data_IF_895796970461
#
_entry.id   IF_895796970461
#
_cell.length_a   1.000
_cell.length_b   1.000
_cell.length_c   1.000
_cell.angle_alpha   90.00
_cell.angle_beta   90.00
_cell.angle_gamma   90.00
#
_symmetry.space_group_name_H-M   'P 1'
#
loop_
_entity.id
_entity.type
_entity.pdbx_description
1 polymer ?
#
# COMPACT_ATOMS: atom_id res chain seq x y z
N UNK A 1 19.37 -16.77 10.39
CA UNK A 1 18.99 -15.58 10.58
C UNK A 1 19.66 -14.49 10.25
N UNK A 2 20.19 -13.74 8.89
CA UNK A 2 21.24 -13.43 8.55
C UNK A 2 20.31 -11.46 8.90
N UNK A 3 21.00 -10.78 9.13
CA UNK A 3 20.51 -9.54 9.81
C UNK A 3 20.87 -7.87 8.61
N UNK A 4 22.08 -8.97 7.34
CA UNK A 4 22.30 -7.75 6.72
C UNK A 4 20.78 -7.48 5.93
N UNK A 5 20.73 -5.90 5.86
CA UNK A 5 19.73 -5.43 4.75
C UNK A 5 19.65 -5.37 3.77
N UNK A 6 20.99 -5.54 3.39
CA UNK A 6 21.69 -5.79 1.66
C UNK A 6 20.89 -7.21 1.15
N UNK A 7 20.64 -8.17 1.49
CA UNK A 7 20.13 -9.39 1.48
C UNK A 7 18.62 -9.23 1.02
N UNK A 8 18.28 -9.19 -0.18
CA UNK A 8 16.86 -9.70 -0.56
C UNK A 8 15.78 -9.71 0.24
N UNK A 9 15.85 -10.69 0.93
CA UNK A 9 15.19 -11.79 1.35
C UNK A 9 15.95 -12.14 2.63
N UNK A 10 15.96 -12.02 3.99
CA UNK A 10 15.99 -12.42 4.76
C UNK A 10 14.80 -12.37 5.61
N UNK A 11 14.70 -13.18 6.73
CA UNK A 11 13.57 -13.29 7.70
C UNK A 11 13.22 -12.46 8.78
N UNK A 12 14.17 -11.74 9.12
CA UNK A 12 14.03 -10.11 9.68
C UNK A 12 13.12 -8.72 8.68
N UNK A 13 14.02 -9.35 7.22
CA UNK A 13 13.56 -8.26 6.14
C UNK A 13 11.75 -8.19 6.07
N UNK A 14 11.85 -9.63 6.44
CA UNK A 14 10.45 -10.08 5.60
C UNK A 14 9.45 -9.87 6.52
N UNK A 15 9.86 -10.22 7.80
CA UNK A 15 9.02 -9.63 8.87
C UNK A 15 8.81 -8.39 9.58
N UNK A 16 10.24 -7.80 9.11
CA UNK A 16 10.32 -6.74 9.93
C UNK A 16 9.33 -5.60 8.80
N UNK A 17 10.07 -5.80 7.78
CA UNK A 17 9.70 -4.18 6.59
C UNK A 17 8.62 -5.07 5.77
N UNK A 18 8.35 -6.03 5.92
CA UNK A 18 6.81 -7.03 5.25
C UNK A 18 5.88 -6.40 6.03
N UNK A 19 6.35 -6.53 7.35
CA UNK A 19 5.08 -6.19 8.33
C UNK A 19 4.66 -4.41 8.19
N UNK A 20 5.57 -3.29 7.77
CA UNK A 20 5.28 -2.19 7.66
C UNK A 20 4.85 -2.08 6.31
N UNK A 21 4.92 -2.78 5.43
CA UNK A 21 4.24 -2.88 4.20
C UNK A 21 2.35 -2.88 4.11
N UNK A 22 2.84 -4.37 5.12
CA UNK A 22 1.58 -4.86 5.20
C UNK A 22 0.56 -3.23 6.15
N UNK A 23 0.98 -3.19 7.08
CA UNK A 23 0.67 -1.77 7.84
C UNK A 23 0.23 -0.73 6.53
N UNK A 24 1.11 -0.58 5.58
CA UNK A 24 0.47 0.07 4.80
C UNK A 24 -0.23 -0.09 3.98
N UNK A 25 -0.53 -1.06 3.10
CA UNK A 25 -1.61 -1.37 2.96
C UNK A 25 -2.74 -1.46 3.41
N UNK A 26 -3.48 -1.43 4.59
CA UNK A 26 -4.36 -1.87 5.13
C UNK A 26 -4.82 -0.43 6.27
N UNK A 27 -3.30 0.46 6.58
CA UNK A 27 -3.80 1.25 7.22
C UNK A 27 -4.07 2.45 6.65
N UNK A 28 -3.19 2.65 5.58
CA UNK A 28 -3.49 4.09 4.83
C UNK A 28 -4.00 4.16 3.34
N UNK A 29 -4.27 2.65 2.92
CA UNK A 29 -4.74 2.67 1.76
C UNK A 29 -6.17 3.07 1.20
N UNK A 30 -6.28 3.86 0.43
CA UNK A 30 -7.53 4.27 0.45
C UNK A 30 -8.76 3.52 -0.04
N UNK A 31 -8.36 2.64 -0.92
CA UNK A 31 -9.19 1.13 -1.18
C UNK A 31 -9.74 0.51 0.50
N UNK A 32 -8.81 0.83 0.97
CA UNK A 32 -9.10 -0.45 2.14
C UNK A 32 -9.95 0.54 3.25
N UNK A 33 -9.24 1.48 3.18
CA UNK A 33 -9.88 2.91 4.32
C UNK A 33 -11.46 2.66 3.62
N UNK A 34 -11.76 2.95 2.67
CA UNK A 34 -13.44 2.66 1.90
C UNK A 34 -14.21 1.70 2.77
N UNK A 35 -13.17 0.09 2.43
CA UNK A 35 -14.02 -0.99 2.80
C UNK A 35 -14.54 -0.48 4.26
N UNK A 36 -13.53 -0.05 5.36
CA UNK A 36 -13.95 -0.16 6.65
C UNK A 36 -14.64 0.96 6.97
N UNK A 37 -15.21 2.04 6.01
CA UNK A 37 -15.78 2.95 6.45
C UNK A 37 -17.20 2.51 5.73
N UNK A 38 -17.61 2.03 4.53
CA UNK A 38 -18.67 1.19 4.47
C UNK A 38 -19.35 0.27 5.29
N UNK A 39 -18.70 0.00 6.60
CA UNK A 39 -19.18 -0.75 7.40
C UNK A 39 -19.67 -0.04 8.81
N UNK A 40 -21.25 -0.42 8.83
CA UNK A 40 -22.59 0.44 9.51
C UNK A 40 -21.79 0.36 11.39
N UNK A 41 -20.36 0.26 11.67
CA UNK A 41 -20.31 0.25 13.09
C UNK A 41 -18.56 -0.48 13.23
N UNK A 42 -17.88 0.44 13.98
CA UNK A 42 -16.37 -0.09 14.31
C UNK A 42 -16.22 -1.43 14.90
N UNK A 43 -17.58 -2.40 15.42
CA UNK A 43 -17.52 -3.42 15.94
C UNK A 43 -17.37 -4.28 14.23
N UNK A 44 -18.23 -4.26 13.18
CA UNK A 44 -18.04 -4.89 12.12
C UNK A 44 -16.92 -4.62 11.17
N UNK A 45 -16.53 -3.31 11.47
CA UNK A 45 -15.18 -3.09 11.22
C UNK A 45 -13.96 -3.84 11.28
N UNK A 46 -13.72 -4.01 12.16
CA UNK A 46 -12.83 -4.64 13.16
C UNK A 46 -12.92 -6.02 13.07
N UNK A 47 -14.21 -6.76 13.11
CA UNK A 47 -14.68 -8.16 12.80
C UNK A 47 -13.71 -8.43 11.30
N UNK A 48 -14.25 -7.43 10.51
CA UNK A 48 -13.87 -7.69 9.01
C UNK A 48 -12.74 -7.63 8.71
N UNK A 49 -12.19 -7.11 9.28
CA UNK A 49 -10.44 -7.16 9.33
C UNK A 49 -10.01 -8.51 9.98
N UNK A 50 -10.20 -8.95 11.19
CA UNK A 50 -10.11 -10.13 11.89
C UNK A 50 -10.30 -11.32 10.97
N UNK A 51 -11.79 -11.26 10.17
CA UNK A 51 -11.93 -12.67 9.21
C UNK A 51 -11.13 -12.69 8.17
N UNK A 52 -10.71 -11.58 7.11
CA UNK A 52 -9.62 -11.30 6.27
C UNK A 52 -8.41 -11.96 6.71
N UNK A 53 -7.65 -11.72 7.88
CA UNK A 53 -7.08 -12.12 8.08
C UNK A 53 -6.38 -13.69 7.91
N UNK A 54 -7.27 -14.76 8.31
CA UNK A 54 -7.35 -15.86 8.18
C UNK A 54 -7.34 -16.66 6.83
N UNK A 55 -8.36 -15.85 6.32
CA UNK A 55 -8.46 -16.08 4.58
C UNK A 55 -7.27 -15.84 3.91
N UNK A 56 -6.63 -14.35 4.15
CA UNK A 56 -5.30 -14.31 3.46
C UNK A 56 -3.68 -14.97 3.82
N UNK A 57 -3.96 -15.52 5.12
CA UNK A 57 -3.27 -16.83 5.22
C UNK A 57 -3.29 -17.93 4.95
N UNK A 58 -4.69 -18.41 4.43
CA UNK A 58 -4.99 -19.70 3.86
C UNK A 58 -4.19 -19.31 1.67
N UNK A 59 -4.71 -18.51 1.68
CA UNK A 59 -4.00 -17.65 0.51
C UNK A 59 -3.23 -17.72 0.20
N UNK A 60 -2.10 -17.13 0.95
CA UNK A 60 -0.74 -17.16 0.74
C UNK A 60 -0.09 -18.85 1.09
N UNK A 61 -0.33 -18.97 1.77
CA UNK A 61 0.09 -20.56 2.27
C UNK A 61 -0.68 -21.57 0.52
N UNK A 62 -1.52 -21.97 0.47
CA UNK A 62 -1.57 -22.33 -1.17
C UNK A 62 -0.90 -21.79 -2.86
N UNK A 63 -0.61 -20.43 -2.26
CA UNK A 63 0.24 -19.83 -3.42
C UNK A 63 1.90 -20.61 -3.19
N UNK A 64 2.02 -20.31 -2.00
CA UNK A 64 3.38 -21.20 -1.49
C UNK A 64 3.80 -22.08 -2.38
N UNK A 65 2.53 -22.97 -1.39
CA UNK A 65 2.62 -24.51 -2.28
C UNK A 65 2.84 -24.58 -3.45
N UNK A 66 2.05 -23.70 -4.66
CA UNK A 66 2.14 -24.07 -5.64
C UNK A 66 3.07 -24.06 -6.88
N UNK A 67 3.91 -22.62 -5.89
CA UNK A 67 5.17 -21.76 -6.17
C UNK A 67 6.21 -23.47 -5.68
N UNK A 68 5.78 -24.09 -4.91
CA UNK A 68 7.05 -25.32 -4.48
C UNK A 68 6.80 -26.42 -5.75
N UNK A 69 5.67 -27.06 -5.27
CA UNK A 69 5.56 -27.70 -7.07
C UNK A 69 6.06 -27.20 -8.27
N UNK A 70 5.72 -26.25 -8.12
CA UNK A 70 6.26 -25.98 -9.94
C UNK A 70 7.77 -25.95 -9.89
N UNK A 71 8.76 -25.16 -8.57
CA UNK A 71 9.78 -25.53 -8.79
C UNK A 71 10.23 -27.13 -8.72
N UNK A 72 9.49 -27.65 -8.07
CA UNK A 72 10.02 -29.32 -8.02
C UNK A 72 9.61 -29.63 -9.96
N UNK A 73 8.51 -29.23 -10.55
CA UNK A 73 8.44 -29.51 -11.40
C UNK A 73 9.33 -29.27 -12.84
N UNK A 74 9.75 -28.18 -12.73
CA UNK A 74 10.71 -27.29 -13.56
C UNK A 74 12.36 -27.46 -12.97
N UNK A 75 12.69 -28.29 -12.03
CA UNK A 75 14.03 -28.50 -11.47
C UNK A 75 14.73 -28.76 -12.69
N UNK A 76 14.19 -29.87 -13.29
CA UNK A 76 15.31 -30.77 -14.26
C UNK A 76 15.38 -29.87 -15.88
N UNK A 77 13.83 -29.26 -15.66
CA UNK A 77 13.77 -28.62 -16.83
C UNK A 77 13.52 -27.29 -16.92
N UNK A 78 14.58 -26.49 -16.94
CA UNK A 78 14.25 -24.91 -17.25
C UNK A 78 13.24 -24.19 -18.62
N UNK A 79 12.07 -23.99 -18.41
CA UNK A 79 11.65 -23.48 -19.58
C UNK A 79 11.89 -22.19 -20.18
N UNK A 80 12.21 -21.42 -18.99
CA UNK A 80 12.88 -20.03 -19.26
C UNK A 80 14.26 -19.87 -20.02
N UNK A 81 15.68 -20.45 -19.68
CA UNK A 81 16.73 -21.29 -20.11
C UNK A 81 16.49 -21.88 -21.69
N UNK A 82 15.38 -22.42 -21.67
CA UNK A 82 14.66 -22.94 -23.45
C UNK A 82 14.85 -21.96 -24.14
N UNK A 83 13.87 -20.76 -23.56
CA UNK A 83 13.21 -19.19 -24.55
C UNK A 83 11.78 -20.17 -24.73
N UNK A 84 11.44 -20.94 -24.38
CA UNK A 84 10.23 -21.62 -24.60
C UNK A 84 8.98 -20.38 -23.85
N UNK A 85 9.87 -19.82 -22.73
CA UNK A 85 9.08 -18.63 -21.90
C UNK A 85 10.27 -17.48 -22.04
N UNK A 86 9.25 -15.94 -22.49
CA UNK A 86 10.11 -15.21 -21.94
C UNK A 86 10.34 -14.31 -20.36
N UNK A 87 9.66 -15.23 -20.08
CA UNK A 87 9.15 -14.08 -18.60
C UNK A 87 8.88 -14.93 -17.72
N UNK A 88 9.82 -14.75 -16.67
CA UNK A 88 9.36 -15.63 -15.43
C UNK A 88 7.96 -15.57 -14.85
N UNK A 89 7.21 -14.51 -15.07
CA UNK A 89 5.52 -14.12 -14.79
C UNK A 89 4.61 -15.11 -15.75
N UNK A 90 5.49 -16.16 -17.00
CA UNK A 90 4.46 -16.69 -17.86
C UNK A 90 4.66 -18.02 -17.26
N UNK A 91 5.25 -18.99 -15.98
CA UNK A 91 5.10 -20.00 -15.90
C UNK A 91 3.84 -20.48 -15.06
N UNK A 92 3.49 -19.89 -14.61
CA UNK A 92 1.86 -20.25 -13.92
C UNK A 92 1.22 -20.95 -15.03
N UNK A 93 1.09 -20.02 -16.36
CA UNK A 93 0.15 -20.48 -17.60
C UNK A 93 0.71 -22.02 -18.01
N UNK A 94 2.08 -21.54 -18.38
CA UNK A 94 2.63 -22.84 -19.00
C UNK A 94 2.40 -23.91 -17.94
N UNK A 95 2.38 -23.80 -16.62
CA UNK A 95 2.52 -25.08 -15.51
C UNK A 95 1.01 -25.56 -15.97
N UNK A 96 -0.01 -24.69 -16.19
CA UNK A 96 -1.57 -25.08 -15.97
C UNK A 96 -1.67 -25.91 -17.08
N UNK A 97 -1.10 -25.72 -18.81
CA UNK A 97 -1.29 -26.07 -19.82
C UNK A 97 -0.50 -27.38 -19.69
N UNK A 98 0.70 -27.56 -18.67
CA UNK A 98 1.20 -28.80 -19.01
C UNK A 98 0.28 -29.98 -18.21
N UNK A 99 0.10 -29.53 -17.14
CA UNK A 99 -0.53 -30.30 -16.33
C UNK A 99 -1.85 -30.68 -16.78
N UNK A 100 -2.80 -29.88 -16.94
CA UNK A 100 -4.53 -30.22 -17.14
C UNK A 100 -4.83 -29.87 -18.87
N UNK A 101 -3.53 -29.64 -19.57
CA UNK A 101 -4.16 -28.85 -21.00
C UNK A 101 -4.84 -30.26 -21.66
N UNK A 102 -4.96 -31.69 -21.34
CA UNK A 102 -5.26 -32.36 -21.81
C UNK A 102 -6.72 -32.55 -21.27
N UNK A 103 -7.44 -31.57 -20.48
CA UNK A 103 -8.99 -31.67 -19.82
C UNK A 103 -9.29 -30.32 -20.09
N UNK A 104 -10.25 -30.32 -21.59
CA UNK A 104 -10.76 -29.04 -22.22
C UNK A 104 -11.68 -28.51 -20.88
N UNK A 105 -11.46 -27.12 -21.08
CA UNK A 105 -11.68 -26.16 -20.41
C UNK A 105 -11.48 -25.86 -19.07
N UNK A 106 -10.52 -26.55 -17.87
CA UNK A 106 -9.93 -25.91 -17.38
C UNK A 106 -8.60 -25.36 -16.86
N UNK A 107 -8.06 -25.85 -17.92
CA UNK A 107 -6.66 -24.60 -18.30
C UNK A 107 -7.49 -22.74 -18.38
N UNK A 108 -8.39 -22.90 -19.34
CA UNK A 108 -9.21 -21.69 -19.24
C UNK A 108 -10.28 -21.02 -18.21
N UNK A 109 -10.05 -22.21 -17.17
CA UNK A 109 -11.15 -21.86 -16.04
C UNK A 109 -9.57 -21.39 -15.00
N UNK A 110 -8.54 -21.82 -14.58
CA UNK A 110 -7.37 -21.58 -14.19
C UNK A 110 -7.07 -19.72 -14.36
N UNK A 111 -7.03 -19.58 -15.88
CA UNK A 111 -6.89 -18.30 -16.45
C UNK A 111 -7.83 -17.15 -16.14
N UNK A 112 -9.05 -17.82 -16.02
CA UNK A 112 -10.15 -16.99 -15.70
C UNK A 112 -10.29 -16.83 -14.24
N UNK A 113 -9.59 -17.24 -13.66
CA UNK A 113 -9.45 -16.87 -12.06
C UNK A 113 -8.45 -16.20 -11.70
N UNK A 114 -7.44 -15.95 -12.65
CA UNK A 114 -6.56 -15.06 -12.62
C UNK A 114 -6.56 -13.35 -13.08
N UNK A 115 -7.54 -13.49 -14.06
CA UNK A 115 -7.86 -12.10 -14.37
C UNK A 115 -9.17 -11.97 -13.28
N UNK A 116 -10.12 -12.28 -12.83
CA UNK A 116 -11.24 -12.14 -12.08
C UNK A 116 -10.38 -11.80 -10.80
N UNK A 117 -9.67 -12.55 -10.04
CA UNK A 117 -8.62 -11.87 -8.94
C UNK A 117 -7.76 -10.52 -9.42
N UNK A 118 -7.54 -10.60 -10.62
CA UNK A 118 -6.79 -9.40 -10.51
C UNK A 118 -7.86 -7.93 -11.14
N UNK A 119 -8.95 -8.57 -11.83
CA UNK A 119 -10.03 -6.99 -12.35
C UNK A 119 -10.23 -6.46 -10.64
N UNK A 120 -10.52 -7.71 -9.78
CA UNK A 120 -10.78 -7.29 -8.12
C UNK A 120 -10.48 -6.06 -7.48
N UNK A 121 -8.67 -6.17 -8.11
CA UNK A 121 -7.97 -5.33 -7.13
C UNK A 121 -8.36 -4.16 -7.67
N UNK A 122 -7.89 -4.24 -8.87
CA UNK A 122 -7.86 -2.96 -10.42
C UNK A 122 -9.32 -1.99 -10.02
N UNK A 123 -10.13 -2.72 -9.93
CA UNK A 123 -11.60 -2.12 -9.45
C UNK A 123 -11.76 -1.16 -8.72
N UNK A 124 -10.77 -2.06 -7.64
CA UNK A 124 -11.04 -1.51 -5.82
C UNK A 124 -9.85 -0.16 -6.22
N UNK A 125 -9.12 -0.25 -6.82
CA UNK A 125 -8.18 0.76 -7.09
C UNK A 125 -8.77 2.00 -7.76
N UNK A 126 -9.45 2.22 -9.02
CA UNK A 126 -9.96 3.11 -9.80
C UNK A 126 -10.93 3.65 -8.76
N UNK A 127 -11.91 2.63 -8.16
CA UNK A 127 -12.99 3.46 -7.04
C UNK A 127 -12.26 4.25 -5.98
N UNK A 128 -11.19 4.23 -5.91
CA UNK A 128 -10.43 5.00 -4.33
C UNK A 128 -10.01 5.88 -5.59
N UNK A 129 -9.41 5.91 -6.49
CA UNK A 129 -8.61 7.20 -7.34
C UNK A 129 -9.92 7.90 -7.34
N UNK A 130 -10.88 7.60 -8.26
CA UNK A 130 -12.46 8.25 -8.35
C UNK A 130 -12.53 9.19 -7.45
N UNK A 131 -13.46 8.55 -6.33
CA UNK A 131 -13.60 9.21 -5.07
C UNK A 131 -12.15 10.14 -4.33
N UNK A 132 -10.73 9.72 -4.67
CA UNK A 132 -9.95 10.84 -4.12
C UNK A 132 -9.99 12.04 -4.91
N UNK A 133 -9.88 11.82 -6.65
CA UNK A 133 -10.62 12.91 -7.25
C UNK A 133 -11.46 13.77 -7.07
N UNK A 134 -12.53 12.83 -6.80
CA UNK A 134 -13.70 13.78 -6.33
C UNK A 134 -14.01 14.72 -4.94
N UNK A 135 -13.95 14.12 -3.77
CA UNK A 135 -13.93 14.37 -2.74
C UNK A 135 -12.46 16.08 -2.42
N UNK A 136 -11.34 15.18 -2.70
CA UNK A 136 -10.17 16.08 -2.56
C UNK A 136 -9.60 16.74 -3.47
N UNK A 137 -9.75 16.93 -4.84
CA UNK A 137 -9.37 17.47 -5.76
C UNK A 137 -10.91 18.69 -6.56
N UNK A 138 -11.98 18.04 -6.59
CA UNK A 138 -13.28 18.47 -7.47
C UNK A 138 -14.33 18.91 -6.42
N UNK A 139 -14.51 18.65 -5.43
CA UNK A 139 -15.50 19.62 -4.38
C UNK A 139 -15.16 20.70 -3.88
N UNK A 140 -13.85 20.32 -3.28
CA UNK A 140 -13.05 21.87 -2.65
C UNK A 140 -13.42 23.16 -4.00
N UNK A 141 -13.21 22.49 -5.16
CA UNK A 141 -12.86 23.74 -6.47
C UNK A 141 -14.20 24.13 -6.98
N UNK A 142 -15.88 22.82 -6.58
CA UNK A 142 -17.13 23.36 -7.34
C UNK A 142 -17.96 23.12 -6.45
N UNK A 143 -18.28 23.52 -5.44
CA UNK A 143 -19.19 23.07 -4.03
C UNK A 143 -20.37 22.96 -4.71
N UNK A 144 -20.60 23.82 -5.21
CA UNK A 144 -21.96 23.50 -5.96
C UNK A 144 -22.57 22.25 -7.14
N UNK A 145 -21.86 21.26 -7.27
CA UNK A 145 -22.23 20.12 -8.12
C UNK A 145 -23.09 19.34 -7.68
N UNK A 146 -24.12 19.06 -8.80
CA UNK A 146 -25.18 18.29 -9.09
C UNK A 146 -24.97 16.84 -8.88
N UNK A 147 -25.99 15.97 -8.03
CA UNK A 147 -24.89 14.63 -7.97
C UNK A 147 -25.46 13.67 -9.41
N UNK A 148 -25.77 14.04 -10.19
CA UNK A 148 -25.64 13.89 -11.62
C UNK A 148 -24.24 14.12 -12.25
N UNK A 149 -23.48 15.18 -12.14
CA UNK A 149 -22.45 15.60 -12.64
C UNK A 149 -21.38 15.13 -11.97
N UNK A 150 -21.40 14.61 -10.17
CA UNK A 150 -20.40 14.11 -9.81
C UNK A 150 -20.31 12.67 -9.88
N UNK A 151 -21.31 12.01 -10.09
CA UNK A 151 -21.34 10.55 -11.09
C UNK A 151 -20.60 10.41 -12.48
N UNK A 152 -20.57 11.62 -13.20
CA UNK A 152 -20.58 11.57 -14.70
C UNK A 152 -18.66 11.75 -14.88
N UNK A 153 -18.62 12.92 -13.69
CA UNK A 153 -17.12 13.31 -13.81
C UNK A 153 -16.27 11.92 -13.18
N UNK A 154 -16.65 11.61 -11.76
CA UNK A 154 -16.56 10.25 -11.66
C UNK A 154 -16.02 9.12 -12.60
N UNK A 155 -17.26 8.74 -13.12
CA UNK A 155 -17.29 7.74 -14.15
C UNK A 155 -15.84 8.27 -15.19
N UNK A 156 -15.88 9.42 -15.92
CA UNK A 156 -14.67 10.05 -16.65
C UNK A 156 -13.75 9.79 -15.85
N UNK A 157 -13.17 10.07 -14.58
CA UNK A 157 -12.22 9.76 -14.23
C UNK A 157 -11.19 8.35 -14.06
N UNK A 158 -12.18 7.35 -14.18
CA UNK A 158 -12.46 6.40 -14.21
C UNK A 158 -11.26 5.42 -15.35
N UNK A 159 -11.95 6.24 -16.44
CA UNK A 159 -11.75 6.40 -17.85
C UNK A 159 -10.56 6.65 -18.29
N UNK A 160 -10.43 7.83 -17.94
CA UNK A 160 -8.60 8.51 -17.95
C UNK A 160 -7.75 7.90 -17.37
N UNK A 161 -8.03 7.63 -16.26
CA UNK A 161 -7.43 6.89 -15.25
C UNK A 161 -6.71 5.58 -15.77
N UNK A 162 -7.53 5.18 -16.35
CA UNK A 162 -7.54 3.51 -16.89
C UNK A 162 -6.90 3.63 -18.20
N UNK A 163 -7.05 4.60 -19.19
CA UNK A 163 -5.92 4.97 -20.16
C UNK A 163 -4.70 5.41 -19.69
N UNK A 164 -4.52 5.83 -18.80
CA UNK A 164 -3.54 5.81 -18.08
C UNK A 164 -2.56 5.01 -17.68
N UNK A 165 -3.12 4.22 -17.03
CA UNK A 165 -3.10 2.72 -16.59
C UNK A 165 -2.55 1.78 -17.60
N UNK A 166 -3.12 1.49 -18.85
CA UNK A 166 -2.46 0.68 -19.96
C UNK A 166 -1.38 1.25 -20.59
N UNK A 167 -1.03 2.37 -20.47
CA UNK A 167 -0.12 3.26 -21.19
C UNK A 167 1.13 2.93 -20.40
N UNK A 168 1.12 3.23 -18.67
CA UNK A 168 2.20 2.81 -18.02
C UNK A 168 2.80 1.49 -17.46
N UNK A 169 1.36 0.46 -18.13
CA UNK A 169 1.93 -1.18 -18.16
C UNK A 169 2.33 -1.71 -19.55
N UNK A 170 1.96 -0.79 -20.51
CA UNK A 170 2.78 -1.06 -21.46
C UNK A 170 4.23 -0.72 -21.49
N UNK A 171 4.53 0.67 -21.30
CA UNK A 171 5.87 0.85 -20.56
C UNK A 171 6.83 0.17 -19.99
N UNK A 172 6.42 -0.59 -18.71
CA UNK A 172 6.52 -1.66 -17.47
C UNK A 172 6.78 -2.83 -18.70
N UNK A 173 6.22 -3.44 -19.28
CA UNK A 173 6.12 -4.70 -20.14
C UNK A 173 7.32 -4.64 -20.81
N UNK A 174 7.91 -3.27 -21.23
CA UNK A 174 9.04 -3.10 -21.66
C UNK A 174 10.18 -3.08 -20.84
N UNK A 175 10.18 -3.17 -19.61
CA UNK A 175 10.92 -3.10 -18.48
C UNK A 175 11.24 -4.66 -18.63
N UNK A 176 12.58 -4.73 -18.33
CA UNK A 176 13.13 -6.04 -17.83
C UNK A 176 13.04 -6.64 -16.44
N UNK A 177 13.11 -7.74 -16.07
CA UNK A 177 13.09 -8.00 -14.74
C UNK A 177 11.38 -8.52 -14.27
N UNK A 178 11.38 -8.65 -12.87
CA UNK A 178 10.58 -9.35 -12.44
C UNK A 178 9.30 -8.50 -11.81
N UNK A 179 8.23 -8.26 -12.64
CA UNK A 179 6.88 -7.68 -12.02
C UNK A 179 6.72 -7.16 -10.48
N UNK A 180 6.99 -8.46 -9.56
CA UNK A 180 6.27 -8.44 -8.39
C UNK A 180 7.64 -7.37 -7.39
N UNK A 181 9.67 -7.44 -8.35
CA UNK A 181 9.98 -6.59 -7.66
C UNK A 181 9.65 -5.41 -8.27
N UNK A 182 9.74 -5.12 -9.18
CA UNK A 182 9.31 -3.50 -9.50
C UNK A 182 8.26 -3.01 -9.06
N UNK A 183 6.98 -3.75 -8.60
CA UNK A 183 5.91 -3.65 -8.20
C UNK A 183 6.10 -3.07 -6.58
N UNK A 184 7.07 -4.09 -5.41
CA UNK A 184 7.44 -3.78 -4.34
C UNK A 184 8.19 -2.59 -3.95
N UNK A 185 9.30 -2.31 -4.83
CA UNK A 185 9.76 -0.76 -5.37
C UNK A 185 9.06 0.50 -4.95
N UNK A 186 8.19 0.31 -6.22
CA UNK A 186 7.20 1.26 -6.27
C UNK A 186 6.49 1.68 -5.35
N UNK A 187 5.72 0.27 -4.57
CA UNK A 187 5.12 0.75 -3.40
C UNK A 187 5.63 1.46 -2.28
N UNK A 188 7.27 0.49 -2.59
CA UNK A 188 8.07 1.09 -0.59
C UNK A 188 8.27 2.80 -1.49
N UNK A 189 8.13 3.06 -2.65
CA UNK A 189 8.96 4.47 -2.70
C UNK A 189 7.92 5.53 -2.51
N UNK A 190 6.15 5.13 -2.83
CA UNK A 190 5.35 6.14 -2.95
C UNK A 190 4.77 5.54 -0.96
N UNK A 191 4.63 4.36 -0.46
CA UNK A 191 3.91 4.44 0.61
C UNK A 191 4.41 4.33 1.73
N UNK A 192 6.02 4.14 1.82
CA UNK A 192 6.93 4.44 2.97
C UNK A 192 6.34 6.00 3.29
N UNK A 193 6.95 6.89 2.47
CA UNK A 193 6.70 8.65 2.66
C UNK A 193 5.02 9.01 3.60
N UNK A 194 4.26 8.62 2.58
CA UNK A 194 2.55 7.83 2.92
C UNK A 194 2.50 7.29 4.65
N UNK A 195 3.45 6.21 4.92
CA UNK A 195 2.77 5.56 5.95
C UNK A 195 3.66 6.46 7.03
N UNK A 196 4.55 7.41 6.79
CA UNK A 196 5.29 8.35 7.28
C UNK A 196 4.17 9.47 8.07
N UNK A 197 3.62 10.15 6.79
CA UNK A 197 2.73 11.48 7.33
C UNK A 197 1.87 10.87 8.00
N UNK A 198 1.20 9.66 8.13
CA UNK A 198 -0.58 9.07 8.93
C UNK A 198 0.56 8.81 10.33
N UNK A 199 1.77 8.14 10.57
CA UNK A 199 2.41 7.72 11.65
C UNK A 199 2.76 9.39 12.45
N UNK A 200 3.65 10.11 11.41
CA UNK A 200 3.57 11.02 12.28
C UNK A 200 2.67 12.19 12.83
N UNK A 201 1.06 11.96 12.24
CA UNK A 201 -0.13 12.29 12.60
C UNK A 201 -0.76 12.08 13.79
N UNK A 202 -0.37 10.51 13.86
CA UNK A 202 -1.17 9.53 14.76
C UNK A 202 -0.95 9.71 15.89
N UNK A 203 0.72 9.62 16.03
CA UNK A 203 1.51 9.36 17.15
C UNK A 203 2.31 10.21 18.19
N UNK A 204 2.54 11.92 17.07
CA UNK A 204 3.14 12.80 17.77
C UNK A 204 2.38 14.53 17.39
N UNK A 205 1.89 14.71 18.86
CA UNK A 205 1.23 15.21 19.21
C UNK A 205 1.79 16.82 18.94
N UNK A 206 3.07 17.02 18.90
CA UNK A 206 4.06 17.88 18.65
C UNK A 206 3.74 18.28 17.03
N UNK A 207 3.64 17.71 16.19
CA UNK A 207 4.05 17.92 14.85
C UNK A 207 2.60 18.45 13.87
N UNK A 208 3.62 19.39 13.22
CA UNK A 208 2.53 20.52 12.80
C UNK A 208 2.50 20.06 11.28
N UNK A 209 1.75 21.16 10.35
CA UNK A 209 1.38 21.39 8.86
C UNK A 209 2.85 21.24 8.14
N UNK A 210 3.67 21.89 8.28
CA UNK A 210 4.96 22.37 7.41
C UNK A 210 5.95 20.94 7.73
N UNK A 211 6.03 20.24 9.00
CA UNK A 211 6.76 19.30 9.68
C UNK A 211 6.06 18.00 8.48
N UNK A 212 4.49 18.10 7.98
CA UNK A 212 4.02 16.99 7.78
C UNK A 212 4.63 16.79 6.30
N UNK A 213 4.65 18.71 5.94
CA UNK A 213 4.88 18.34 4.40
C UNK A 213 6.31 18.50 4.02
N UNK A 214 7.18 18.83 4.23
CA UNK A 214 8.77 18.95 4.27
C UNK A 214 8.49 17.75 4.62
N UNK A 215 8.55 16.88 5.98
CA UNK A 215 9.04 15.53 5.62
C UNK A 215 8.16 14.59 4.86
N UNK A 216 7.25 15.07 4.40
CA UNK A 216 6.77 14.28 3.07
C UNK A 216 7.55 14.15 2.09
N UNK A 217 8.20 15.57 1.63
CA UNK A 217 8.95 15.97 -0.28
C UNK A 217 10.17 15.37 0.31
N UNK A 218 10.81 15.82 1.51
CA UNK A 218 11.99 15.05 1.59
C UNK A 218 12.11 13.04 1.85
N UNK A 219 11.52 12.90 2.49
CA UNK A 219 11.55 11.17 2.53
C UNK A 219 11.24 10.96 0.64
N UNK A 220 9.77 11.41 -0.11
CA UNK A 220 9.64 11.10 -1.01
C UNK A 220 10.54 11.42 -1.93
N UNK A 221 11.65 12.03 -1.62
CA UNK A 221 12.49 12.89 -3.34
C UNK A 221 14.14 11.11 -2.69
N UNK A 222 13.71 10.93 -1.67
CA UNK A 222 15.08 9.73 -1.02
C UNK A 222 14.63 9.01 -1.03
N UNK A 223 13.31 7.97 -1.56
CA UNK A 223 12.97 6.58 -1.45
C UNK A 223 12.72 6.84 -2.88
N UNK A 224 12.60 7.53 -3.86
CA UNK A 224 12.55 8.33 -5.10
C UNK A 224 13.90 7.87 -5.39
N UNK A 225 15.03 8.60 -5.35
CA UNK A 225 16.58 8.52 -5.20
C UNK A 225 16.57 7.13 -5.91
N UNK A 226 16.74 6.32 -4.24
CA UNK A 226 17.17 5.27 -4.14
C UNK A 226 15.98 4.26 -4.86
N UNK A 227 15.09 4.24 -5.15
CA UNK A 227 14.59 3.29 -5.82
C UNK A 227 15.19 3.88 -7.51
N UNK A 228 14.91 4.67 -8.43
CA UNK A 228 15.20 4.56 -9.59
C UNK A 228 16.74 4.60 -9.58
N UNK A 229 17.81 5.05 -8.21
CA UNK A 229 19.35 4.42 -8.51
C UNK A 229 19.48 3.17 -8.78
N UNK A 230 18.44 2.48 -8.14
CA UNK A 230 18.52 0.58 -7.86
C UNK A 230 18.42 0.28 -8.88
N UNK A 231 17.13 0.73 -9.87
CA UNK A 231 16.66 0.30 -11.30
C UNK A 231 17.79 0.30 -12.27
N UNK A 232 18.32 1.92 -12.49
CA UNK A 232 18.97 2.27 -13.08
C UNK A 232 20.34 1.68 -13.03
N UNK A 233 21.05 1.73 -11.96
CA UNK A 233 22.31 0.46 -11.95
C UNK A 233 22.17 -0.86 -11.90
N UNK A 234 20.72 -1.36 -12.75
CA UNK A 234 21.40 -3.46 -12.70
C UNK A 234 21.44 -3.86 -11.76
N UNK A 235 21.29 -3.42 -10.68
CA UNK A 235 21.13 -4.22 -9.01
C UNK A 235 20.79 -5.67 -9.57
N UNK A 236 21.23 -6.65 -10.62
CA UNK A 236 21.23 -8.08 -11.00
C UNK A 236 20.97 -8.81 -9.34
N UNK A 237 20.18 -9.14 -8.47
CA UNK A 237 20.32 -10.18 -7.81
C UNK A 237 20.21 -11.45 -8.29
N UNK A 238 21.37 -12.48 -8.64
CA UNK A 238 21.30 -13.92 -9.00
C UNK A 238 20.17 -14.55 -8.05
N UNK A 239 18.94 -14.73 -8.84
CA UNK A 239 18.66 -16.20 -7.80
C UNK A 239 19.35 -17.44 -8.50
N UNK A 240 20.09 -18.01 -7.76
CA UNK A 240 20.82 -19.09 -8.03
C UNK A 240 19.51 -20.53 -8.37
N UNK A 241 18.73 -20.30 -9.30
CA UNK A 241 18.57 -21.48 -10.29
C UNK A 241 19.59 -21.56 -10.53
N UNK A 242 19.76 -23.55 -10.09
CA UNK A 242 21.08 -24.25 -10.70
C UNK A 242 20.08 -24.40 -11.95
N UNK A 243 20.89 -24.01 -13.19
CA UNK A 243 20.92 -23.95 -14.15
C UNK A 243 20.63 -25.64 -14.79
N UNK A 244 19.30 -26.35 -14.56
CA UNK A 244 19.56 -28.14 -14.68
C UNK A 244 18.90 -27.95 -16.13
N UNK A 245 19.57 -28.49 -17.02
CA UNK A 245 18.62 -28.76 -18.33
C UNK A 245 18.79 -30.16 -19.18
N UNK A 246 19.34 -30.91 -17.79
CA UNK A 246 19.47 -32.40 -18.26
C UNK A 246 18.12 -33.65 -18.78
N UNK A 247 17.18 -32.88 -17.84
CA UNK A 247 16.16 -33.28 -18.33
C UNK A 247 14.90 -32.93 -19.26
N UNK A 248 15.28 -31.96 -20.28
CA UNK A 248 14.28 -31.26 -20.65
C UNK A 248 14.07 -32.23 -22.18
N UNK A 249 12.97 -32.46 -22.75
CA UNK A 249 12.39 -33.39 -23.68
C UNK A 249 12.32 -32.44 -24.73
N UNK A 250 13.53 -32.01 -25.90
CA UNK A 250 13.43 -30.99 -27.08
C UNK A 250 12.16 -31.58 -27.97
N UNK A 251 11.20 -30.73 -28.40
CA UNK A 251 9.91 -31.05 -29.03
C UNK A 251 10.45 -31.00 -30.27
N UNK A 252 11.76 -31.01 -30.40
CA UNK A 252 12.18 -31.27 -32.40
C UNK A 252 13.06 -31.89 -32.36
N UNK A 253 13.51 -33.13 -31.55
CA UNK A 253 15.07 -33.65 -31.78
C UNK A 253 14.72 -35.22 -32.10
N UNK A 254 14.34 -35.71 -33.57
CA UNK A 254 14.17 -36.96 -33.71
C UNK A 254 15.43 -37.66 -33.74
N UNK A 255 15.66 -38.60 -32.74
CA UNK A 255 16.59 -39.97 -32.10
C UNK A 255 17.74 -40.09 -33.05
N UNK A 256 19.10 -39.17 -32.89
CA UNK A 256 20.60 -40.00 -33.80
C UNK A 256 21.39 -38.96 -33.30
N UNK A 257 22.39 -39.72 -32.21
CA UNK A 257 23.57 -39.55 -31.61
C UNK A 257 23.87 -38.38 -30.25
N UNK A 258 24.23 -39.42 -29.62
CA UNK A 258 23.97 -38.54 -28.24
C UNK A 258 25.19 -38.06 -28.21
N UNK A 259 25.43 -36.78 -28.34
CA UNK A 259 27.03 -35.99 -27.89
C UNK A 259 26.91 -35.86 -26.41
N UNK A 260 27.86 -35.73 -26.22
CA UNK A 260 28.01 -35.14 -24.27
C UNK A 260 27.45 -34.00 -24.32
N UNK A 261 26.15 -33.27 -23.57
CA UNK A 261 26.36 -32.24 -23.26
C UNK A 261 27.77 -31.58 -22.28
N UNK A 262 28.18 -30.71 -23.12
CA UNK A 262 28.89 -29.92 -22.04
C UNK A 262 28.53 -29.09 -21.19
N UNK A 263 28.34 -29.32 -19.93
CA UNK A 263 28.12 -28.85 -18.42
C UNK A 263 28.54 -27.26 -18.95
N UNK A 264 28.04 -26.24 -19.52
CA UNK A 264 27.76 -24.72 -19.04
C UNK A 264 27.17 -24.39 -18.17
N UNK A 265 28.43 -24.52 -17.45
CA UNK A 265 28.24 -24.16 -16.08
C UNK A 265 28.40 -22.26 -16.09
N UNK A 266 27.11 -21.72 -16.77
CA UNK A 266 26.83 -20.13 -16.58
C UNK A 266 27.39 -19.79 -14.79
N UNK A 267 28.60 -19.30 -15.13
CA UNK A 267 28.78 -18.62 -14.18
C UNK A 267 28.36 -17.69 -13.86
N UNK A 268 27.26 -17.27 -12.51
CA UNK A 268 26.54 -16.46 -12.93
C UNK A 268 27.17 -14.63 -13.25
N UNK A 269 26.35 -14.58 -14.44
CA UNK A 269 27.01 -13.26 -14.98
C UNK A 269 26.85 -12.12 -14.06
N UNK A 270 28.22 -11.99 -13.70
CA UNK A 270 28.48 -10.94 -12.65
C UNK A 270 28.33 -10.14 -13.45
N UNK A 271 27.30 -9.06 -13.86
CA UNK A 271 26.91 -7.73 -14.09
C UNK A 271 27.93 -6.67 -13.17
N UNK A 272 28.66 -6.22 -13.79
CA UNK A 272 29.49 -5.04 -13.30
C UNK A 272 28.59 -3.99 -12.66
N UNK A 273 28.62 -4.20 -11.35
CA UNK A 273 27.78 -2.95 -10.60
C UNK A 273 28.43 -1.62 -11.22
N UNK A 274 27.63 -0.70 -12.18
CA UNK A 274 28.24 0.63 -12.01
C UNK A 274 28.34 1.39 -11.37
N UNK A 275 28.06 1.32 -9.88
CA UNK A 275 28.29 2.10 -8.56
C UNK A 275 28.11 1.17 -7.29
N UNK A 276 29.35 1.29 -6.66
CA UNK A 276 29.31 1.03 -4.81
C UNK A 276 28.46 1.52 -4.36
N UNK A 277 27.77 2.33 -4.26
CA UNK A 277 26.75 3.18 -3.52
C UNK A 277 25.97 1.92 -2.62
N UNK A 278 26.47 1.74 -1.32
CA UNK A 278 25.76 0.47 -0.31
C UNK A 278 24.28 0.75 -0.09
N UNK A 279 23.60 2.17 -0.52
CA UNK A 279 22.41 1.84 -0.42
C UNK A 279 21.42 1.26 -1.72
N UNK A 280 21.93 1.82 -2.49
CA UNK A 280 21.39 0.52 -4.03
C UNK A 280 21.63 -0.77 -3.66
N UNK A 281 22.26 -1.09 -2.87
CA UNK A 281 22.46 -2.53 -2.37
C UNK A 281 20.92 -3.04 -1.16
N UNK A 282 20.68 -2.22 -0.93
CA UNK A 282 19.46 -2.46 0.27
C UNK A 282 18.74 -3.63 -0.33
N UNK A 283 17.34 -4.11 0.09
CA UNK A 283 16.68 -4.82 -0.05
C UNK A 283 15.74 -3.67 0.47
N UNK A 284 14.81 -3.96 -1.23
CA UNK A 284 13.28 -3.48 -1.59
C UNK A 284 12.39 -3.01 -0.50
N UNK A 285 12.28 -4.58 0.05
CA UNK A 285 11.14 -4.40 1.11
C UNK A 285 11.30 -3.14 2.93
N UNK A 286 12.66 -3.24 2.74
CA UNK A 286 13.32 -1.82 3.77
C UNK A 286 12.40 -0.15 3.27
N UNK A 287 12.05 -0.38 1.99
CA UNK A 287 11.78 1.06 1.37
C UNK A 287 11.15 2.07 2.09
N UNK A 288 9.73 0.88 2.47
CA UNK A 288 8.56 1.76 3.41
C UNK A 288 9.13 1.92 4.56
N UNK A 289 9.53 1.18 5.21
CA UNK A 289 10.19 1.87 6.60
C UNK A 289 11.46 2.52 6.82
N UNK A 290 12.39 2.56 5.44
CA UNK A 290 12.87 4.09 5.54
C UNK A 290 12.25 5.25 5.03
N UNK A 291 11.58 5.09 4.26
CA UNK A 291 10.67 6.50 3.81
C UNK A 291 9.91 6.76 5.00
N UNK A 292 9.41 6.22 6.29
CA UNK A 292 8.25 6.47 6.95
C UNK A 292 9.37 6.90 8.30
N UNK A 293 11.05 6.10 8.47
CA UNK A 293 11.53 6.57 9.08
C UNK A 293 12.06 8.22 8.97
N UNK A 294 12.42 8.23 7.59
CA UNK A 294 12.97 9.69 6.99
C UNK A 294 12.33 10.75 7.66
N UNK A 295 10.45 10.37 7.16
CA UNK A 295 9.69 11.39 7.10
C UNK A 295 9.10 11.44 8.84
N UNK A 296 9.38 10.47 9.37
CA UNK A 296 8.98 10.62 10.80
C UNK A 296 10.29 11.81 11.55
N UNK A 297 11.55 11.68 11.24
CA UNK A 297 12.54 12.03 11.79
C UNK A 297 12.55 13.71 11.21
N UNK A 298 12.37 13.99 9.88
CA UNK A 298 12.49 15.29 9.19
C UNK A 298 11.01 16.21 9.78
N UNK A 299 9.98 15.32 9.45
CA UNK A 299 8.99 16.39 10.38
C UNK A 299 9.18 16.53 11.54
N UNK A 300 9.47 15.54 12.34
CA UNK A 300 9.15 15.93 14.18
C UNK A 300 10.68 17.20 14.15
N UNK A 301 11.69 17.32 13.28
CA UNK A 301 12.59 18.37 13.10
C UNK A 301 12.19 19.65 13.01
N UNK A 302 11.77 19.27 11.86
CA UNK A 302 11.00 21.06 10.99
C UNK A 302 10.15 21.29 12.09
N UNK A 303 9.08 20.36 12.50
CA UNK A 303 7.58 20.78 13.49
C UNK A 303 8.64 21.67 14.40
N UNK A 304 9.70 21.08 15.06
CA UNK A 304 10.06 22.03 16.31
C UNK A 304 11.01 22.67 15.40
N UNK A 305 11.37 23.17 14.68
CA UNK A 305 11.75 24.68 14.18
C UNK A 305 10.86 25.28 13.97
N UNK A 306 9.72 25.39 13.24
CA UNK A 306 8.35 26.39 12.92
C UNK A 306 7.57 26.20 13.49
N UNK A 307 7.77 25.93 15.05
CA UNK A 307 6.26 26.36 16.33
C UNK A 307 5.78 24.70 16.13
N UNK A 308 6.21 23.81 16.97
CA UNK A 308 5.63 22.33 17.71
C UNK A 308 3.92 22.99 17.60
N UNK A 309 2.86 22.13 17.70
CA UNK A 309 1.36 21.94 17.98
C UNK A 309 1.47 22.06 19.35
N UNK A 310 0.68 22.59 19.84
CA UNK A 310 0.10 22.29 21.34
C UNK A 310 -0.69 21.20 21.41
N UNK A 311 -0.30 19.91 22.19
CA UNK A 311 -1.13 18.99 22.38
C UNK A 311 -1.99 19.03 23.00
N UNK A 312 -2.69 20.20 23.69
CA UNK A 312 -3.96 20.71 24.35
C UNK A 312 -5.19 21.23 23.22
N UNK A 313 -4.79 21.63 21.53
CA UNK A 313 -5.38 22.42 21.43
C UNK A 313 -6.08 21.10 20.24
N UNK A 314 -5.18 20.04 20.00
CA UNK A 314 -5.52 19.14 19.16
C UNK A 314 -6.95 18.02 19.75
N UNK A 315 -7.50 17.30 18.31
CA UNK A 315 -8.73 16.67 19.02
C UNK A 315 -8.02 15.67 19.27
N UNK A 316 -9.01 14.82 20.39
CA UNK A 316 -7.91 13.75 21.16
C UNK A 316 -8.44 12.53 20.17
N UNK A 317 -9.77 12.14 19.36
CA UNK A 317 -9.93 11.82 18.77
C UNK A 317 -8.70 10.97 17.38
N UNK A 318 -8.00 12.11 17.12
CA UNK A 318 -6.94 12.12 15.77
C UNK A 318 -5.89 11.55 16.08
N UNK A 319 -5.14 11.62 17.58
CA UNK A 319 -4.42 10.80 17.78
C UNK A 319 -4.87 9.07 19.09
N UNK A 320 -4.03 8.23 18.24
CA UNK A 320 -3.81 7.07 19.27
C UNK A 320 -3.01 7.01 20.14
N UNK A 321 -4.16 6.56 21.18
CA UNK A 321 -3.33 6.39 22.35
C UNK A 321 -2.45 4.94 22.74
N UNK A 322 -1.30 5.08 22.12
CA UNK A 322 -0.54 3.95 21.89
C UNK A 322 -0.02 3.27 23.11
N UNK A 323 0.41 3.35 24.08
CA UNK A 323 0.53 3.42 25.30
C UNK A 323 -0.60 2.35 26.30
N UNK A 324 -1.51 3.01 25.53
CA UNK A 324 -2.86 2.83 26.61
C UNK A 324 -3.83 0.72 26.17
N UNK A 325 -3.13 0.92 25.04
CA UNK A 325 -2.93 -0.36 23.69
C UNK A 325 -2.33 -1.55 23.39
N UNK A 326 -0.90 -0.80 23.97
CA UNK A 326 0.06 -1.56 23.95
C UNK A 326 0.25 -2.11 25.48
N UNK A 327 0.73 -0.91 26.11
CA UNK A 327 0.62 -1.45 27.65
C UNK A 327 -0.46 -1.68 28.76
N UNK A 328 -1.27 -2.21 28.91
CA UNK A 328 -1.97 -1.96 29.25
C UNK A 328 -1.68 -2.80 31.07
N UNK A 329 -1.13 -2.90 30.84
CA UNK A 329 -0.17 -3.26 32.37
C UNK A 329 0.35 -2.07 33.21
N UNK A 330 0.71 -0.53 32.57
CA UNK A 330 1.04 0.32 33.41
C UNK A 330 0.05 1.06 34.07
N UNK A 331 0.75 1.68 35.19
CA UNK A 331 -0.53 2.39 35.91
C UNK A 331 -0.49 3.74 35.00
N UNK A 332 -2.02 4.29 35.67
CA UNK A 332 -3.07 5.05 34.61
C UNK A 332 -2.05 6.30 34.70
N UNK A 333 -0.92 6.42 36.18
CA UNK A 333 -0.28 7.50 36.26
C UNK A 333 0.53 8.26 35.34
N UNK A 334 1.34 6.47 34.88
CA UNK A 334 2.70 6.85 33.73
C UNK A 334 2.20 7.21 32.92
N UNK A 335 0.77 5.81 32.19
CA UNK A 335 0.38 6.54 31.15
C UNK A 335 -0.45 7.73 30.95
N UNK A 336 -1.15 8.26 31.66
CA UNK A 336 -1.62 9.87 31.71
C UNK A 336 -0.21 11.00 31.33
N UNK A 337 1.11 10.32 31.43
CA UNK A 337 1.98 11.12 31.49
C UNK A 337 2.78 10.53 29.89
N UNK A 338 2.26 9.50 29.24
CA UNK A 338 2.64 9.36 28.52
C UNK A 338 1.69 10.00 27.30
N UNK A 339 0.23 10.19 27.62
CA UNK A 339 -0.33 11.01 26.56
C UNK A 339 0.40 12.41 25.85
N UNK A 340 0.98 12.88 26.79
CA UNK A 340 2.11 13.95 25.92
C UNK A 340 1.11 15.53 25.80
N UNK A 341 0.29 15.12 27.34
CA UNK A 341 -1.17 16.36 27.36
C UNK A 341 -1.96 16.34 26.55
N UNK A 342 -2.15 15.22 25.91
CA UNK A 342 -3.69 14.69 24.65
C UNK A 342 -4.61 14.49 26.01
N UNK A 343 -5.77 15.05 25.72
CA UNK A 343 -7.14 14.70 27.21
C UNK A 343 -8.26 13.69 26.20
N UNK A 344 -7.53 12.58 25.88
CA UNK A 344 -7.98 11.11 25.63
C UNK A 344 -9.79 11.07 26.68
N UNK A 345 -9.33 11.24 27.71
CA UNK A 345 -10.52 10.75 28.69
C UNK A 345 -11.99 11.39 28.05
N UNK A 346 -12.15 12.62 27.65
CA UNK A 346 -12.84 13.40 26.92
C UNK A 346 -13.61 12.61 25.65
N UNK A 347 -13.13 12.25 24.71
CA UNK A 347 -13.35 11.67 24.24
C UNK A 347 -13.58 10.26 23.70
N UNK A 348 -13.53 9.27 25.34
CA UNK A 348 -13.92 8.39 25.31
C UNK A 348 -15.30 7.85 26.36
N UNK A 349 -15.78 9.20 26.59
CA UNK A 349 -16.80 9.22 26.95
C UNK A 349 -17.98 9.22 25.98
N UNK A 350 -17.75 9.67 24.76
CA UNK A 350 -18.68 9.51 23.71
C UNK A 350 -18.34 8.37 22.86
N UNK A 351 -17.99 7.47 23.16
CA UNK A 351 -17.66 6.28 22.19
C UNK A 351 -18.40 5.38 22.51
N UNK A 352 -19.27 4.84 21.16
CA UNK A 352 -20.30 3.90 20.95
C UNK A 352 -20.15 2.41 21.45
N UNK A 353 -18.92 2.07 21.86
CA UNK A 353 -18.23 1.10 22.58
C UNK A 353 -17.94 0.74 23.85
N UNK A 354 -18.27 1.86 25.02
CA UNK A 354 -18.01 2.43 26.39
C UNK A 354 -19.20 1.58 27.01
N UNK A 355 -18.70 0.45 28.04
CA UNK A 355 -19.78 0.06 28.76
C UNK A 355 -20.88 0.44 29.68
N UNK A 356 -20.17 1.62 30.46
CA UNK A 356 -20.62 2.76 30.87
C UNK A 356 -21.27 3.16 30.93
N UNK A 357 -21.48 3.50 29.33
CA UNK A 357 -22.68 4.21 28.38
C UNK A 357 -24.06 3.17 27.96
N UNK A 358 -24.32 2.08 28.09
CA UNK A 358 -24.85 0.93 28.10
C UNK A 358 -26.05 1.22 29.49
N UNK A 359 -25.81 1.61 30.47
CA UNK A 359 -26.28 1.28 31.78
C UNK A 359 -26.87 2.80 31.77
N UNK A 360 -26.76 3.93 31.25
CA UNK A 360 -27.41 5.23 30.86
C UNK A 360 -28.44 5.31 29.99
N UNK A 361 -29.33 4.63 30.09
CA UNK A 361 -30.62 4.94 28.64
C UNK A 361 -30.47 6.18 28.06
N UNK A 362 -30.17 6.10 26.74
CA UNK A 362 -30.70 7.45 25.77
C UNK A 362 -29.03 7.04 25.24
N UNK A 363 -29.27 6.77 23.96
CA UNK A 363 -28.20 7.05 22.82
C UNK A 363 -29.17 8.26 22.36
N UNK A 364 -28.80 9.13 22.80
CA UNK A 364 -28.40 10.25 21.21
C UNK A 364 -27.68 10.34 20.75
N UNK A 365 -28.15 9.94 19.29
CA UNK A 365 -27.03 10.04 18.33
C UNK A 365 -26.99 11.21 17.59
N UNK A 366 -27.73 12.73 17.96
CA UNK A 366 -27.71 13.95 17.40
C UNK A 366 -26.23 14.38 18.38
N UNK A 367 -25.53 13.85 19.65
CA UNK A 367 -24.36 15.08 19.95
C UNK A 367 -23.18 14.04 19.86
N UNK A 368 -22.98 12.90 19.40
CA UNK A 368 -22.09 11.94 18.19
C UNK A 368 -22.31 12.79 16.89
N UNK A 369 -22.69 12.70 16.72
CA UNK A 369 -23.22 13.60 15.17
C UNK A 369 -22.67 14.91 15.08
N UNK A 370 -23.19 15.68 16.08
CA UNK A 370 -22.76 17.15 16.58
C UNK A 370 -21.04 17.46 16.43
N UNK A 371 -20.50 16.34 16.78
CA UNK A 371 -18.66 16.65 17.64
C UNK A 371 -18.27 15.76 16.15
N UNK A 372 -19.19 14.62 15.10
CA UNK A 372 -18.55 14.44 14.13
C UNK A 372 -18.92 15.45 13.05
N UNK A 373 -20.32 16.57 12.60
CA UNK A 373 -20.15 17.64 12.40
C UNK A 373 -18.71 18.38 12.85
N UNK A 374 -18.58 18.73 13.91
CA UNK A 374 -17.52 19.63 14.40
C UNK A 374 -16.12 18.86 13.71
N UNK A 375 -15.71 17.69 13.58
CA UNK A 375 -14.59 17.26 12.95
C UNK A 375 -15.02 17.33 11.17
N UNK A 376 -15.60 17.49 10.95
CA UNK A 376 -16.08 17.77 9.31
C UNK A 376 -15.77 19.49 8.89
N UNK A 377 -16.03 20.38 10.39
CA UNK A 377 -15.84 21.77 10.00
C UNK A 377 -14.01 22.55 9.82
N UNK A 378 -13.86 21.31 9.99
CA UNK A 378 -12.10 21.48 9.25
C UNK A 378 -12.29 22.21 8.07
N UNK A 379 -11.75 23.68 7.92
CA UNK A 379 -12.00 24.68 6.68
C UNK A 379 -11.16 23.58 5.90
N UNK A 380 -11.37 23.37 4.54
CA UNK A 380 -10.55 22.81 3.84
C UNK A 380 -9.56 23.50 3.38
N UNK A 381 -8.07 22.72 3.29
CA UNK A 381 -6.95 23.20 2.86
C UNK A 381 -6.76 24.12 2.22
N UNK A 382 -6.57 25.43 2.84
CA UNK A 382 -6.34 26.56 2.55
C UNK A 382 -6.05 26.60 0.85
N UNK A 383 -4.54 25.82 0.56
CA UNK A 383 -3.57 25.66 -0.25
C UNK A 383 -4.55 24.75 -1.89
N UNK A 384 -5.78 24.08 -1.50
CA UNK A 384 -6.26 23.41 -2.78
C UNK A 384 -7.39 24.65 -3.51
N UNK A 385 -7.57 25.25 -2.52
CA UNK A 385 -8.39 26.38 -2.50
C UNK A 385 -8.12 27.81 -3.41
N UNK A 386 -6.86 27.66 -2.75
CA UNK A 386 -5.91 28.62 -3.46
C UNK A 386 -5.46 28.50 -5.24
N UNK A 387 -5.64 27.05 -5.42
CA UNK A 387 -4.85 26.82 -6.52
C UNK A 387 -5.83 26.27 -7.27
N UNK A 388 -7.34 26.07 -6.81
CA UNK A 388 -8.87 26.48 -7.84
C UNK A 388 -9.02 28.22 -7.88
N UNK A 389 -9.03 28.71 -6.92
CA UNK A 389 -9.36 30.12 -6.97
C UNK A 389 -8.06 31.12 -7.83
N UNK A 390 -7.55 30.64 -8.94
CA UNK A 390 -6.87 31.69 -9.85
C UNK A 390 -7.01 32.78 -9.82
N UNK A 391 -6.41 33.67 -9.18
CA UNK A 391 -7.08 35.40 -9.30
C UNK A 391 -7.92 35.85 -9.07
N UNK A 392 -8.47 35.97 -8.00
CA UNK A 392 -9.29 37.34 -7.51
C UNK A 392 -9.52 37.05 -6.00
N UNK A 393 -8.87 38.04 -5.57
CA UNK A 393 -8.90 38.96 -4.23
C UNK A 393 -10.77 39.07 -4.26
N UNK A 394 -11.29 38.67 -3.24
CA UNK A 394 -12.28 39.22 -3.04
C UNK A 394 -12.68 38.36 -1.38
N UNK A 395 -13.00 38.90 -0.52
CA UNK A 395 -13.33 38.14 1.33
C UNK A 395 -15.08 38.44 1.23
N UNK A 396 -15.39 37.04 1.08
CA UNK A 396 -16.97 36.82 1.66
C UNK A 396 -16.80 35.88 2.40
N UNK A 397 -16.97 35.95 3.98
CA UNK A 397 -17.26 34.79 4.38
C UNK A 397 -19.05 34.00 3.95
N UNK A 398 -19.01 32.87 4.48
CA UNK A 398 -20.46 31.89 3.97
C UNK A 398 -20.49 30.55 5.17
N UNK A 399 -21.08 30.90 6.22
CA UNK A 399 -21.23 29.36 6.58
C UNK A 399 -21.81 28.52 5.75
N UNK A 400 -21.54 27.41 5.68
CA UNK A 400 -21.82 26.20 4.86
C UNK A 400 -22.09 25.31 6.12
N UNK A 401 -23.44 24.72 5.82
CA UNK A 401 -24.19 23.67 6.64
C UNK A 401 -24.01 22.61 5.47
N UNK A 402 -23.70 21.25 6.10
CA UNK A 402 -23.35 20.02 5.07
C UNK A 402 -24.55 19.12 5.46
N UNK A 403 -25.61 19.01 4.36
CA UNK A 403 -26.87 18.59 4.34
C UNK A 403 -26.52 17.23 4.19
N UNK A 404 -27.34 15.99 5.34
CA UNK A 404 -26.88 14.62 4.87
C UNK A 404 -27.44 14.27 4.20
N UNK A 405 -27.38 13.64 3.00
CA UNK A 405 -27.58 12.36 1.89
C UNK A 405 -27.13 11.11 2.35
N UNK A 406 -27.15 10.72 3.35
CA UNK A 406 -27.29 9.27 3.50
C UNK A 406 -28.45 8.43 2.55
N UNK A 407 -28.17 8.22 1.09
CA UNK A 407 -28.49 6.96 0.15
C UNK A 407 -27.76 7.15 -0.75
N UNK A 408 -26.82 6.12 -1.03
CA UNK A 408 -26.39 5.68 -2.50
C UNK A 408 -25.63 4.31 -2.54
N UNK A 409 -26.87 3.64 -2.74
CA UNK A 409 -26.40 1.85 -2.96
C UNK A 409 -24.72 2.14 -3.87
N UNK A 410 -23.69 1.73 -3.31
CA UNK A 410 -22.90 1.12 -4.51
C UNK A 410 -22.96 -0.78 -3.94
#
# INVERSE_FOLDING_TARGET
>A
MNVDPTIRHTFWNVVVGGGLFWTAVYGINQAQVQRVLSLPSLRKAKLALWLNLPGMCAVLTLVCLVGLTMYTYFSTCDPVSLEIIQKSDQLIPLFTMDLVGHIAGLPGLVISCVFSGSLSTISSGYNAIAAILLEDFLKPCFPKMTSAAKTVLSKMAIIVCGGVCLLIAYIVSQLGGSILQVSYILFGMLGGPLLGVFTLGVLFPWANKWGALIGHLTSLVITLWIGLGTYLNKVVVTSPSALITEGCRMLNTTTTTMSPISLLSTEAVSQEVKNDFSLYKMSYIWYVGLGMLVHIVVGLIVSFLTGPTKPSEINPGLICPIFDELLPFLPKKIRKKLHFGVRHEDFVKFSPDNPDTKDRGGYDKRDFELKENSVKKEKPIPYIQTVCNGTSTDAIGSDYIYEKDYNTHF
#
